data_IF_266122947380
#
_entry.id   IF_266122947380
#
_cell.length_a   1.000
_cell.length_b   1.000
_cell.length_c   1.000
_cell.angle_alpha   90.00
_cell.angle_beta   90.00
_cell.angle_gamma   90.00
#
_symmetry.space_group_name_H-M   'P 1'
#
loop_
_entity.id
_entity.type
_entity.pdbx_description
1 polymer ?
#
# COMPACT_ATOMS: atom_id res chain seq x y z
N UNK A 1 -19.38 62.34 56.91
CA UNK A 1 -21.00 61.34 56.68
C UNK A 1 -20.47 61.35 54.68
N UNK A 2 -20.91 59.92 54.39
CA UNK A 2 -20.70 59.93 52.98
C UNK A 2 -19.08 59.58 52.42
N UNK A 3 -18.52 58.17 51.72
CA UNK A 3 -19.17 57.05 51.92
C UNK A 3 -18.13 56.26 51.33
N UNK A 4 -17.70 54.91 50.99
CA UNK A 4 -16.77 54.27 50.81
C UNK A 4 -15.61 53.74 49.68
N UNK A 5 -14.53 53.68 49.00
CA UNK A 5 -14.93 52.99 47.64
C UNK A 5 -13.45 51.98 48.06
N UNK A 6 -13.69 50.95 48.28
CA UNK A 6 -13.81 49.76 47.17
C UNK A 6 -12.93 48.76 46.96
N UNK A 7 -12.65 47.95 47.79
CA UNK A 7 -11.60 46.77 47.61
C UNK A 7 -12.07 46.45 46.18
N UNK A 8 -11.13 46.46 45.59
CA UNK A 8 -10.76 45.69 44.51
C UNK A 8 -8.95 45.16 43.94
N UNK A 9 -8.96 44.39 44.35
CA UNK A 9 -7.48 43.07 43.35
C UNK A 9 -7.94 42.46 42.37
N UNK A 10 -9.08 42.43 41.59
CA UNK A 10 -8.90 41.36 40.28
C UNK A 10 -7.39 40.58 39.86
N UNK A 11 -7.45 39.29 40.43
CA UNK A 11 -6.59 38.56 40.32
C UNK A 11 -6.67 38.12 38.62
N UNK A 12 -6.26 38.92 37.66
CA UNK A 12 -6.52 38.36 36.06
C UNK A 12 -5.76 37.01 36.18
N UNK A 13 -6.14 36.06 35.84
CA UNK A 13 -5.35 34.50 35.63
C UNK A 13 -4.38 34.92 34.61
N UNK A 14 -3.49 34.63 35.61
CA UNK A 14 -1.77 34.69 35.00
C UNK A 14 -1.52 33.85 33.24
N UNK A 15 -2.08 34.32 32.38
CA UNK A 15 -1.43 33.53 30.88
C UNK A 15 -0.43 32.78 30.98
N UNK A 16 -0.45 31.27 31.07
CA UNK A 16 -0.19 30.17 31.30
C UNK A 16 1.22 30.54 30.12
N UNK A 17 2.35 30.43 30.68
CA UNK A 17 3.44 31.02 29.77
C UNK A 17 3.35 30.02 28.79
N UNK A 18 3.14 29.84 26.88
CA UNK A 18 2.97 29.66 26.05
C UNK A 18 4.25 27.91 26.47
N UNK A 19 3.64 26.79 26.19
CA UNK A 19 4.22 25.78 26.34
C UNK A 19 5.37 25.29 25.23
N UNK A 20 6.41 25.32 26.17
CA UNK A 20 7.73 25.25 25.30
C UNK A 20 7.59 23.90 24.93
N UNK A 21 7.15 23.84 23.58
CA UNK A 21 6.81 22.43 22.71
C UNK A 21 8.83 22.03 23.37
N UNK A 22 9.32 20.91 23.37
CA UNK A 22 10.42 20.51 23.12
C UNK A 22 10.97 21.12 22.13
N UNK A 23 12.16 21.21 21.81
CA UNK A 23 13.32 21.49 20.82
C UNK A 23 13.67 20.34 20.25
N UNK A 24 13.07 19.33 20.17
CA UNK A 24 12.82 18.11 19.06
C UNK A 24 13.27 18.41 18.02
N UNK A 25 14.12 18.36 17.04
CA UNK A 25 13.98 18.56 15.91
C UNK A 25 13.14 17.21 15.12
N UNK A 26 11.86 17.65 14.28
CA UNK A 26 11.16 16.52 13.61
C UNK A 26 11.86 15.76 12.69
N UNK A 27 11.78 14.78 13.20
CA UNK A 27 12.41 13.30 13.03
C UNK A 27 11.32 12.69 11.22
N UNK A 28 12.11 13.01 10.04
CA UNK A 28 11.52 12.94 8.81
C UNK A 28 11.93 11.61 8.01
N UNK A 29 11.78 10.76 8.76
CA UNK A 29 12.66 9.27 7.74
C UNK A 29 11.80 8.82 6.92
N UNK A 30 11.62 8.88 5.78
CA UNK A 30 11.13 8.78 5.00
C UNK A 30 11.42 6.98 4.69
N UNK A 31 10.38 5.93 4.13
CA UNK A 31 10.85 4.68 4.00
C UNK A 31 11.03 4.07 2.40
N UNK A 32 12.08 3.05 2.50
CA UNK A 32 11.83 2.63 0.62
C UNK A 32 11.34 1.23 0.59
N UNK A 33 10.27 0.88 -0.48
CA UNK A 33 9.93 -0.81 -0.07
C UNK A 33 9.68 -1.16 -1.99
N UNK A 34 10.67 -2.21 -1.95
CA UNK A 34 10.58 -2.68 -3.36
C UNK A 34 9.43 -3.29 -3.61
N UNK A 35 8.34 -3.96 -4.49
CA UNK A 35 7.40 -4.12 -5.15
C UNK A 35 7.66 -5.12 -5.81
N UNK A 36 7.90 -6.62 -6.42
CA UNK A 36 7.33 -7.05 -7.40
C UNK A 36 5.93 -7.74 -7.63
N UNK A 37 5.91 -7.22 -9.07
CA UNK A 37 4.18 -7.38 -9.49
C UNK A 37 4.69 -8.80 -10.77
N UNK A 38 4.19 -9.87 -10.10
CA UNK A 38 3.99 -11.01 -11.44
C UNK A 38 2.49 -10.78 -12.16
N UNK A 39 3.06 -10.52 -13.32
CA UNK A 39 2.01 -10.44 -14.24
C UNK A 39 1.79 -11.45 -15.38
N UNK A 40 0.70 -12.40 -15.28
CA UNK A 40 0.34 -13.98 -16.40
C UNK A 40 -0.26 -13.24 -17.59
N UNK A 41 0.50 -13.44 -18.61
CA UNK A 41 0.58 -13.29 -20.23
C UNK A 41 -0.11 -14.43 -20.67
N UNK A 42 -1.30 -14.53 -22.00
CA UNK A 42 -1.84 -15.41 -22.26
C UNK A 42 -1.19 -15.41 -23.72
N UNK A 43 -0.23 -16.61 -24.05
CA UNK A 43 0.27 -16.44 -25.46
C UNK A 43 -0.08 -17.18 -26.25
N UNK A 44 -1.04 -18.07 -25.86
CA UNK A 44 -1.68 -18.94 -27.13
C UNK A 44 -3.20 -19.21 -26.36
N UNK A 45 -4.22 -18.46 -26.62
CA UNK A 45 -5.55 -19.06 -25.73
C UNK A 45 -5.90 -20.70 -26.02
N UNK A 46 -5.78 -21.06 -27.36
CA UNK A 46 -6.36 -22.26 -27.91
C UNK A 46 -5.82 -23.31 -27.15
N UNK A 47 -4.40 -23.10 -26.62
CA UNK A 47 -3.81 -24.30 -26.05
C UNK A 47 -4.25 -24.43 -24.48
N UNK A 48 -3.80 -23.23 -24.28
CA UNK A 48 -4.52 -22.52 -22.68
C UNK A 48 -5.86 -23.31 -22.18
N UNK A 49 -6.67 -23.29 -23.19
CA UNK A 49 -8.31 -24.12 -23.19
C UNK A 49 -8.00 -25.48 -23.04
N UNK A 50 -7.39 -26.07 -23.85
CA UNK A 50 -6.88 -27.46 -24.23
C UNK A 50 -6.43 -27.96 -23.20
N UNK A 51 -5.40 -27.45 -22.44
CA UNK A 51 -4.74 -27.92 -21.46
C UNK A 51 -5.81 -27.85 -20.21
N UNK A 52 -6.48 -26.85 -19.84
CA UNK A 52 -7.50 -26.23 -18.97
C UNK A 52 -8.31 -27.04 -18.72
N UNK A 53 -8.68 -27.72 -19.87
CA UNK A 53 -9.72 -28.41 -20.17
C UNK A 53 -9.48 -30.57 -20.04
N UNK A 54 -8.32 -30.61 -20.07
CA UNK A 54 -7.85 -31.81 -19.64
C UNK A 54 -7.73 -31.52 -18.54
N UNK A 55 -6.84 -30.56 -17.84
CA UNK A 55 -6.58 -30.45 -16.19
C UNK A 55 -7.85 -30.40 -15.43
N UNK A 56 -9.00 -30.21 -15.96
CA UNK A 56 -10.23 -29.67 -15.30
C UNK A 56 -10.88 -31.48 -14.77
N UNK A 57 -10.53 -32.26 -16.10
CA UNK A 57 -11.16 -33.67 -15.97
C UNK A 57 -9.95 -34.61 -14.74
N UNK A 58 -8.67 -34.16 -14.82
CA UNK A 58 -7.75 -34.86 -13.46
C UNK A 58 -7.85 -34.25 -12.11
N UNK A 59 -8.40 -32.73 -12.36
CA UNK A 59 -9.02 -32.09 -11.04
C UNK A 59 -9.92 -31.90 -10.60
N UNK A 60 -10.76 -32.13 -10.93
CA UNK A 60 -12.75 -31.16 -11.04
C UNK A 60 -12.88 -30.30 -9.79
N UNK A 61 -12.44 -30.72 -8.79
CA UNK A 61 -12.39 -29.71 -7.14
C UNK A 61 -12.02 -28.69 -7.37
N UNK A 62 -10.73 -28.79 -8.05
CA UNK A 62 -9.80 -27.16 -8.53
C UNK A 62 -10.61 -26.39 -9.20
N UNK A 63 -11.50 -27.40 -10.48
CA UNK A 63 -11.82 -26.46 -11.17
C UNK A 63 -13.12 -25.72 -10.71
N UNK A 64 -13.81 -26.59 -9.65
CA UNK A 64 -14.84 -26.09 -9.01
C UNK A 64 -15.03 -24.91 -8.15
N UNK A 65 -13.72 -24.64 -7.88
CA UNK A 65 -13.27 -23.70 -7.27
C UNK A 65 -13.18 -22.39 -7.91
N UNK A 66 -12.70 -22.34 -9.35
CA UNK A 66 -12.60 -21.37 -10.16
C UNK A 66 -13.93 -21.56 -11.05
N UNK A 67 -15.05 -22.07 -10.82
CA UNK A 67 -16.32 -21.56 -11.24
C UNK A 67 -16.43 -22.48 -12.63
N UNK A 68 -15.79 -23.58 -12.87
CA UNK A 68 -16.06 -24.90 -14.11
C UNK A 68 -17.17 -25.15 -13.12
N UNK A 69 -17.63 -25.83 -13.99
CA UNK A 69 -18.65 -27.30 -13.62
C UNK A 69 -19.41 -27.65 -15.25
N UNK A 70 -19.60 -28.80 -15.43
CA UNK A 70 -20.09 -29.89 -16.30
C UNK A 70 -21.13 -28.76 -17.39
N UNK A 71 -21.83 -28.42 -16.70
CA UNK A 71 -22.97 -26.94 -17.31
C UNK A 71 -22.32 -25.66 -17.85
N UNK A 72 -21.16 -24.88 -17.03
CA UNK A 72 -20.59 -24.18 -17.33
C UNK A 72 -19.33 -23.93 -18.29
N UNK A 73 -19.13 -23.67 -19.43
CA UNK A 73 -18.15 -23.90 -19.81
C UNK A 73 -16.53 -22.73 -19.49
N UNK A 74 -15.13 -23.84 -19.02
CA UNK A 74 -14.11 -22.71 -19.26
C UNK A 74 -13.64 -21.44 -19.61
N UNK A 75 -13.98 -20.29 -19.33
CA UNK A 75 -13.54 -18.83 -19.95
C UNK A 75 -11.75 -18.91 -19.21
N UNK A 76 -11.30 -18.22 -20.43
CA UNK A 76 -9.88 -18.34 -20.39
C UNK A 76 -9.16 -18.10 -19.42
N UNK A 77 -9.97 -16.71 -18.77
CA UNK A 77 -9.24 -15.99 -16.94
C UNK A 77 -9.54 -17.09 -16.46
N UNK A 78 -10.40 -18.43 -15.90
CA UNK A 78 -9.87 -19.30 -15.78
C UNK A 78 -9.28 -20.26 -15.91
N UNK A 79 -9.09 -20.65 -16.85
CA UNK A 79 -8.35 -21.83 -17.77
C UNK A 79 -6.97 -21.23 -17.09
N UNK A 80 -6.17 -20.09 -17.83
CA UNK A 80 -5.18 -20.08 -17.24
C UNK A 80 -5.06 -19.73 -15.50
N UNK A 81 -6.13 -19.46 -14.53
CA UNK A 81 -5.80 -19.44 -12.99
C UNK A 81 -5.85 -21.12 -12.62
N UNK A 82 -6.66 -21.87 -13.58
CA UNK A 82 -6.20 -23.42 -12.88
C UNK A 82 -5.36 -24.00 -13.36
N UNK A 83 -4.63 -23.87 -14.57
CA UNK A 83 -3.51 -24.22 -15.01
C UNK A 83 -2.09 -23.73 -13.73
N UNK A 84 -2.12 -22.11 -13.21
CA UNK A 84 -1.55 -21.58 -12.38
C UNK A 84 -1.62 -22.37 -11.29
N UNK A 85 -2.85 -22.72 -10.90
CA UNK A 85 -2.82 -23.47 -9.83
C UNK A 85 -2.06 -25.04 -9.77
N UNK A 86 -2.16 -25.90 -10.96
CA UNK A 86 -1.82 -27.37 -10.83
C UNK A 86 -0.58 -27.25 -11.19
N UNK A 87 0.26 -26.45 -11.31
CA UNK A 87 1.31 -26.21 -12.58
C UNK A 87 2.71 -25.12 -12.26
N UNK A 88 3.50 -25.67 -12.15
CA UNK A 88 5.35 -24.80 -11.67
C UNK A 88 5.11 -23.87 -12.89
N UNK A 89 5.72 -22.70 -12.42
CA UNK A 89 5.65 -21.57 -13.74
C UNK A 89 6.32 -22.00 -14.78
N UNK A 90 7.52 -22.89 -14.37
CA UNK A 90 8.40 -23.36 -15.68
C UNK A 90 7.48 -24.02 -16.42
N UNK A 91 6.41 -24.72 -16.47
CA UNK A 91 5.80 -25.39 -17.36
C UNK A 91 4.48 -25.00 -18.37
N UNK A 92 4.17 -23.84 -17.54
CA UNK A 92 3.54 -22.65 -18.06
C UNK A 92 3.46 -22.13 -18.99
N UNK A 93 4.83 -22.36 -19.78
CA UNK A 93 5.20 -21.86 -20.86
C UNK A 93 4.64 -22.60 -21.89
N UNK A 94 5.30 -23.70 -22.16
CA UNK A 94 4.22 -25.12 -22.62
C UNK A 94 2.95 -24.89 -23.34
N UNK A 95 2.14 -24.85 -22.55
CA UNK A 95 0.51 -24.61 -21.64
C UNK A 95 -0.01 -22.72 -22.64
N UNK A 96 1.09 -22.60 -23.38
CA UNK A 96 0.55 -21.14 -24.05
C UNK A 96 0.48 -20.21 -22.63
N UNK A 97 1.01 -20.18 -21.68
CA UNK A 97 1.28 -19.04 -21.10
C UNK A 97 2.38 -18.95 -20.62
N UNK A 98 2.64 -17.23 -19.91
CA UNK A 98 3.85 -16.79 -19.75
C UNK A 98 4.02 -15.51 -18.29
N UNK A 99 4.83 -16.30 -17.60
CA UNK A 99 5.09 -15.61 -16.30
C UNK A 99 5.68 -14.39 -16.49
N UNK A 100 5.30 -12.84 -16.33
CA UNK A 100 6.43 -11.50 -16.93
C UNK A 100 6.16 -11.15 -15.25
N UNK A 101 7.70 -11.05 -14.94
CA UNK A 101 7.87 -10.31 -13.70
C UNK A 101 8.23 -8.35 -14.10
N UNK A 102 7.19 -8.07 -13.54
CA UNK A 102 7.74 -6.21 -13.50
C UNK A 102 8.30 -5.98 -12.06
N UNK A 103 9.23 -5.74 -12.00
CA UNK A 103 9.42 -4.85 -10.48
C UNK A 103 9.30 -3.27 -10.49
N UNK A 104 8.20 -3.15 -9.81
CA UNK A 104 8.65 -1.32 -9.70
C UNK A 104 9.07 -1.05 -8.21
N UNK A 105 9.63 -0.07 -8.41
CA UNK A 105 10.63 0.65 -7.29
C UNK A 105 9.64 1.08 -6.66
N UNK A 106 8.71 1.43 -5.58
CA UNK A 106 8.09 2.32 -4.78
C UNK A 106 8.79 2.82 -3.42
N UNK A 107 10.04 4.10 -4.34
CA UNK A 107 10.39 4.74 -3.56
C UNK A 107 9.16 5.71 -2.73
N UNK A 108 8.94 5.23 -1.82
CA UNK A 108 8.70 5.86 -0.67
C UNK A 108 10.23 6.74 -0.04
N UNK A 109 10.50 8.00 0.04
CA UNK A 109 12.65 7.85 0.18
C UNK A 109 12.93 7.33 1.52
N UNK A 110 13.80 6.52 1.41
CA UNK A 110 14.38 6.06 2.43
C UNK A 110 16.57 7.00 2.92
N UNK A 111 16.45 7.92 1.79
CA UNK A 111 17.65 8.49 1.96
C UNK A 111 17.55 9.46 2.70
N UNK A 112 17.79 8.99 4.04
CA UNK A 112 18.25 9.88 5.28
C UNK A 112 18.49 9.01 6.39
N UNK A 113 19.81 8.25 6.57
CA UNK A 113 19.55 7.39 7.93
C UNK A 113 19.99 8.48 8.91
N UNK A 114 20.44 9.68 8.53
CA UNK A 114 20.77 10.63 10.00
C UNK A 114 19.53 11.95 9.39
N UNK A 115 18.88 11.52 11.14
CA UNK A 115 17.28 12.77 10.95
C UNK A 115 18.31 14.10 11.00
N UNK A 116 17.28 14.78 9.72
CA UNK A 116 17.26 16.02 9.69
C UNK A 116 16.62 17.16 10.57
N UNK A 117 17.76 17.62 11.31
CA UNK A 117 17.06 18.88 12.54
C UNK A 117 16.41 19.85 11.27
N UNK A 118 15.17 20.22 11.29
CA UNK A 118 14.33 21.63 11.42
C UNK A 118 14.56 22.43 12.64
N UNK A 119 14.72 23.60 12.04
CA UNK A 119 15.09 24.82 13.32
C UNK A 119 13.66 25.83 12.73
N UNK A 120 12.71 25.55 13.53
CA UNK A 120 11.33 26.51 13.71
C UNK A 120 11.67 28.49 14.03
N UNK A 121 12.02 28.91 12.59
CA UNK A 121 12.40 30.42 12.98
C UNK A 121 11.26 31.32 13.22
N UNK A 122 10.82 31.45 14.40
CA UNK A 122 9.90 32.31 14.42
C UNK A 122 10.29 33.98 14.12
N UNK A 123 11.01 34.16 13.16
CA UNK A 123 10.41 36.12 12.51
C UNK A 123 9.49 36.97 13.15
N UNK A 124 9.60 37.52 14.32
CA UNK A 124 8.30 38.92 14.36
C UNK A 124 7.84 39.45 13.21
N UNK A 125 6.92 39.38 12.36
CA UNK A 125 6.72 40.33 11.49
C UNK A 125 6.91 41.99 12.18
N UNK A 126 7.39 42.31 11.71
CA UNK A 126 7.34 43.70 12.37
C UNK A 126 5.98 44.57 12.08
N UNK A 127 5.13 44.69 13.55
CA UNK A 127 4.06 45.20 13.09
C UNK A 127 4.18 46.75 12.81
N UNK A 128 3.30 47.23 11.09
CA UNK A 128 3.61 48.31 10.75
C UNK A 128 2.21 49.30 11.23
#
# INVERSE_FOLDING_TARGET
MNRPNLTDPDPRPALAPPRRLPARPLDLRVRTRRIQVEELVVDDPGKVLDHAHRAALSAPDTAAVLGHSSTTPLTLPAAAALLCALHEPGELAAMGLRLTRRTTHVTASDQQTEPVSLELSYAPDPES
#
